data_IF_910149529820
#
_entry.id   IF_910149529820
#
_cell.length_a   1.000
_cell.length_b   1.000
_cell.length_c   1.000
_cell.angle_alpha   90.00
_cell.angle_beta   90.00
_cell.angle_gamma   90.00
#
_symmetry.space_group_name_H-M   'P 1'
#
loop_
_entity.id
_entity.type
_entity.pdbx_description
1 polymer ?
#
# COMPACT_ATOMS: atom_id res chain seq x y z
N UNK A 1 -5.51 -7.98 24.93
CA UNK A 1 -5.36 -8.45 24.10
C UNK A 1 -4.99 -7.35 22.65
N UNK A 2 -3.33 -7.82 21.97
CA UNK A 2 -3.00 -7.09 21.10
C UNK A 2 -3.83 -7.52 19.92
N UNK A 3 -4.06 -6.27 18.81
CA UNK A 3 -4.65 -6.37 17.67
C UNK A 3 -3.70 -6.73 16.53
N UNK A 4 -3.64 -8.14 15.47
CA UNK A 4 -2.81 -8.21 14.82
C UNK A 4 -1.98 -6.78 14.21
N UNK A 5 -2.64 -5.53 13.96
CA UNK A 5 -1.89 -4.56 13.33
C UNK A 5 -0.85 -4.00 14.27
N UNK A 6 -1.28 -4.09 15.40
CA UNK A 6 -0.33 -3.20 16.25
C UNK A 6 0.62 -4.70 16.44
N UNK A 7 0.97 -5.63 16.49
CA UNK A 7 2.08 -7.05 16.25
C UNK A 7 2.57 -6.72 15.12
N UNK A 8 2.09 -6.11 14.04
CA UNK A 8 2.66 -5.54 12.59
C UNK A 8 3.90 -4.20 12.61
N UNK A 9 2.63 -3.37 13.13
CA UNK A 9 3.30 -1.97 13.45
C UNK A 9 4.14 -2.34 14.90
N UNK A 10 5.12 -3.18 15.05
CA UNK A 10 6.01 -3.18 15.99
C UNK A 10 5.50 -3.00 17.65
N UNK A 11 4.44 -2.87 18.04
CA UNK A 11 3.91 -2.75 19.46
C UNK A 11 3.21 -1.28 19.32
N UNK A 12 3.42 -0.61 18.66
CA UNK A 12 2.63 0.37 18.26
C UNK A 12 1.41 1.26 19.14
N UNK A 13 1.39 1.81 20.02
CA UNK A 13 0.35 2.09 21.03
C UNK A 13 -1.16 2.65 20.16
N UNK A 14 -0.80 2.88 18.61
CA UNK A 14 -1.68 3.24 17.43
C UNK A 14 -1.57 3.19 16.18
N UNK A 15 -2.15 2.58 15.40
CA UNK A 15 -2.24 2.95 14.19
C UNK A 15 -2.68 3.45 13.19
N UNK A 16 -2.56 4.38 12.33
CA UNK A 16 -3.24 5.38 11.85
C UNK A 16 -3.68 4.59 10.14
N UNK A 17 -2.91 4.19 9.38
CA UNK A 17 -3.69 3.44 8.38
C UNK A 17 -2.66 1.98 8.42
N UNK A 18 -3.28 1.39 7.51
CA UNK A 18 -3.03 0.10 7.32
C UNK A 18 -3.54 -0.71 5.89
N UNK A 19 -2.35 -1.52 4.82
CA UNK A 19 -3.01 -1.30 4.00
C UNK A 19 -2.10 -2.58 2.98
N UNK A 20 -2.11 -3.06 1.71
CA UNK A 20 -1.31 -3.96 1.61
C UNK A 20 0.17 -3.23 0.56
N UNK A 21 0.81 -3.54 0.11
CA UNK A 21 2.44 -2.52 -0.53
C UNK A 21 3.35 -3.87 -1.05
N UNK A 22 3.30 -3.11 -2.60
CA UNK A 22 4.27 -4.10 -3.34
C UNK A 22 5.43 -3.18 -4.06
N UNK A 23 6.42 -3.65 -4.40
CA UNK A 23 7.31 -3.30 -5.38
C UNK A 23 7.15 -3.41 -6.97
N UNK A 24 6.82 -2.79 -8.04
CA UNK A 24 6.90 -3.05 -9.23
C UNK A 24 7.82 -2.00 -9.96
N UNK A 25 8.33 -2.85 -10.89
CA UNK A 25 9.33 -2.22 -12.35
C UNK A 25 8.11 -1.41 -12.57
N UNK A 26 9.07 -0.11 -12.67
CA UNK A 26 8.07 1.09 -13.56
C UNK A 26 8.89 1.24 -14.88
N UNK A 27 8.34 2.39 -15.58
CA UNK A 27 9.41 1.95 -16.81
C UNK A 27 10.89 2.73 -16.43
N UNK A 28 11.60 2.77 -17.86
CA UNK A 28 13.36 3.18 -17.48
C UNK A 28 14.17 2.47 -16.67
N UNK A 29 13.29 1.56 -15.89
CA UNK A 29 14.65 0.60 -15.00
C UNK A 29 14.51 1.43 -13.64
N UNK A 30 13.29 2.28 -13.18
CA UNK A 30 12.53 2.90 -11.92
C UNK A 30 11.72 2.00 -11.26
N UNK A 31 11.78 1.54 -10.05
CA UNK A 31 11.19 0.83 -8.87
C UNK A 31 10.18 2.36 -8.69
N UNK A 32 8.82 1.29 -8.52
CA UNK A 32 7.48 2.46 -7.68
C UNK A 32 6.87 1.43 -6.80
N UNK A 33 6.53 2.24 -5.91
CA UNK A 33 6.28 1.68 -4.42
C UNK A 33 4.27 1.92 -4.80
N UNK A 34 3.70 0.62 -4.84
CA UNK A 34 2.50 0.76 -5.06
C UNK A 34 2.00 0.32 -3.55
N UNK A 35 0.71 1.15 -3.22
CA UNK A 35 0.44 1.31 -1.56
C UNK A 35 -1.37 1.10 -2.27
N UNK A 36 -1.84 -0.09 -1.51
CA UNK A 36 -3.26 0.40 -1.28
C UNK A 36 -4.13 0.18 0.12
N UNK A 37 -5.47 0.10 -0.17
CA UNK A 37 -6.34 0.27 1.07
C UNK A 37 -7.18 -0.98 1.37
N UNK A 38 -6.26 -2.23 1.08
CA UNK A 38 -6.52 -3.55 1.49
C UNK A 38 -6.30 -3.73 2.46
N UNK A 39 -6.66 -3.15 3.68
CA UNK A 39 -6.42 -3.92 5.29
C UNK A 39 -7.70 -4.37 5.88
N UNK A 40 -8.41 -4.02 5.48
CA UNK A 40 -10.02 -4.41 5.95
C UNK A 40 -10.35 -3.69 7.08
N UNK A 41 -9.56 -3.74 8.38
CA UNK A 41 -9.38 -2.64 9.58
C UNK A 41 -8.15 -1.42 9.33
N UNK A 42 -8.83 -0.34 9.77
CA UNK A 42 -7.71 0.44 9.16
C UNK A 42 -7.09 0.90 8.11
N UNK A 43 -8.17 0.55 7.31
CA UNK A 43 -7.68 1.10 5.70
C UNK A 43 -7.69 2.78 5.64
N UNK A 44 -7.15 3.44 4.71
CA UNK A 44 -7.29 4.35 4.33
C UNK A 44 -8.51 4.90 3.44
N UNK A 45 -9.48 5.96 3.80
CA UNK A 45 -10.02 6.12 2.79
C UNK A 45 -10.01 6.57 1.78
N UNK A 46 -10.46 6.01 0.63
CA UNK A 46 -10.30 6.97 -0.72
C UNK A 46 -9.99 8.13 -1.48
N UNK A 47 -10.02 9.10 -0.68
CA UNK A 47 -10.19 10.21 -0.50
C UNK A 47 -8.83 10.70 -0.17
N UNK A 48 -7.99 9.98 0.95
CA UNK A 48 -6.73 9.89 1.69
C UNK A 48 -5.73 9.47 0.58
N UNK A 49 -6.07 8.52 0.11
CA UNK A 49 -4.78 7.41 -1.04
C UNK A 49 -3.86 9.03 -1.40
N UNK A 50 -4.18 10.25 -1.86
CA UNK A 50 -3.23 10.96 -3.26
C UNK A 50 -2.75 11.78 -1.32
N UNK A 51 -3.40 11.98 -0.14
CA UNK A 51 -2.60 12.16 0.75
C UNK A 51 -1.04 11.38 1.15
N UNK A 52 -1.82 10.32 0.84
CA UNK A 52 -0.88 9.13 1.99
C UNK A 52 0.55 8.89 0.24
N UNK A 53 0.16 9.12 -0.58
CA UNK A 53 0.84 8.75 -1.68
C UNK A 53 1.96 9.97 -1.58
N UNK A 54 1.46 11.39 -1.32
CA UNK A 54 2.61 12.66 -1.04
C UNK A 54 3.02 12.51 0.00
N UNK A 55 2.68 11.90 1.22
CA UNK A 55 3.24 11.94 2.41
C UNK A 55 4.52 10.71 2.08
N UNK A 56 5.06 9.88 1.34
CA UNK A 56 5.71 9.08 1.09
C UNK A 56 6.58 9.62 0.19
N UNK A 57 5.79 10.44 -0.79
CA UNK A 57 7.06 11.44 -1.96
C UNK A 57 7.88 12.35 -0.79
N UNK A 58 7.41 12.56 -0.28
CA UNK A 58 7.79 13.57 0.95
C UNK A 58 8.89 13.37 1.86
N UNK A 59 8.43 11.83 2.27
CA UNK A 59 9.75 11.24 3.32
C UNK A 59 10.47 10.55 2.82
N UNK A 60 10.29 10.46 1.28
CA UNK A 60 11.21 9.69 0.50
C UNK A 60 11.94 10.32 -0.60
N UNK A 61 12.92 11.18 -0.85
CA UNK A 61 12.76 11.66 -1.67
C UNK A 61 13.66 10.72 -3.03
N UNK A 62 12.46 11.31 -4.20
CA UNK A 62 12.74 10.03 -5.39
C UNK A 62 12.64 9.05 -5.39
N UNK A 63 11.73 8.68 -4.73
CA UNK A 63 10.70 7.05 -4.71
C UNK A 63 9.54 7.37 -5.66
N UNK A 64 9.04 6.45 -6.80
CA UNK A 64 7.64 6.82 -7.57
C UNK A 64 6.67 6.12 -6.40
N UNK A 65 5.66 6.83 -6.21
CA UNK A 65 4.38 6.02 -5.01
C UNK A 65 2.84 6.42 -6.20
N UNK A 66 2.73 5.16 -5.73
CA UNK A 66 1.41 5.37 -6.02
C UNK A 66 0.58 4.66 -5.32
N UNK A 67 -0.64 5.24 -4.97
CA UNK A 67 -2.02 4.85 -4.26
C UNK A 67 -3.01 4.39 -4.87
N UNK A 68 -3.29 3.09 -4.54
CA UNK A 68 -4.74 3.03 -5.37
C UNK A 68 -6.11 2.27 -4.69
N UNK A 69 -7.23 2.35 -4.76
CA UNK A 69 -8.33 2.28 -4.28
C UNK A 69 -8.41 0.59 -4.43
N UNK A 70 -9.01 -0.22 -3.58
CA UNK A 70 -8.60 -2.03 -3.27
C UNK A 70 -10.31 -2.28 -4.33
N UNK A 71 -10.94 -1.07 -4.58
CA UNK A 71 -12.29 -1.28 -5.53
C UNK A 71 -11.30 -1.21 -7.33
N UNK A 72 -10.21 -0.84 -7.71
CA UNK A 72 -9.25 -0.50 -8.68
C UNK A 72 -9.57 -1.46 -9.40
N UNK A 73 -9.85 -1.84 -10.73
CA UNK A 73 -9.68 -2.94 -11.39
C UNK A 73 -8.80 -3.65 -12.00
N UNK A 74 -7.87 -2.40 -11.83
CA UNK A 74 -6.42 -3.02 -12.07
C UNK A 74 -5.57 -3.60 -11.01
N UNK A 75 -5.54 -2.99 -9.78
CA UNK A 75 -5.10 -3.16 -9.15
C UNK A 75 -5.35 -4.75 -8.43
N UNK A 76 -7.05 -5.07 -8.39
CA UNK A 76 -7.56 -6.31 -8.37
C UNK A 76 -6.58 -7.46 -9.32
N UNK A 77 -6.53 -7.16 -10.85
CA UNK A 77 -5.79 -7.72 -12.13
C UNK A 77 -4.42 -8.14 -11.01
N UNK A 78 -3.57 -6.96 -10.86
CA UNK A 78 -2.35 -6.97 -10.80
C UNK A 78 -1.88 -8.06 -9.46
N UNK A 79 -2.86 -7.81 -8.57
CA UNK A 79 -2.75 -8.68 -6.89
C UNK A 79 -3.08 -9.87 -7.55
N UNK A 80 -3.89 -10.42 -8.75
CA UNK A 80 -4.69 -11.59 -8.84
C UNK A 80 -3.24 -12.65 -9.82
N UNK A 81 -2.46 -11.59 -10.80
CA UNK A 81 -1.07 -12.33 -11.49
C UNK A 81 -0.60 -12.24 -10.12
N UNK A 82 -0.05 -11.66 -9.36
CA UNK A 82 0.93 -12.02 -8.01
C UNK A 82 0.64 -13.05 -7.66
N UNK A 83 -0.67 -13.65 -7.33
CA UNK A 83 -1.23 -14.61 -6.27
C UNK A 83 -1.21 -15.67 -7.17
N UNK A 84 -1.48 -16.18 -8.46
CA UNK A 84 -0.87 -17.31 -9.66
C UNK A 84 0.45 -17.56 -9.43
N UNK A 85 1.19 -16.52 -10.23
CA UNK A 85 2.55 -16.67 -9.86
C UNK A 85 3.59 -17.33 -8.85
N UNK A 86 2.79 -17.55 -7.37
CA UNK A 86 3.08 -17.99 -6.27
C UNK A 86 2.35 -19.51 -6.07
N UNK A 87 1.81 -19.99 -6.88
CA UNK A 87 0.87 -20.96 -7.00
C UNK A 87 1.02 -22.20 -7.36
#
# INVERSE_FOLDING_TARGET
MFSKHMLHANVALSVKYAGEFHIEKGHFGKYKLVIDNNSGTYAPLKEDLPKLKEFFENNFPGILVEAKDRNDDELKKSRQEILDAWA
#
